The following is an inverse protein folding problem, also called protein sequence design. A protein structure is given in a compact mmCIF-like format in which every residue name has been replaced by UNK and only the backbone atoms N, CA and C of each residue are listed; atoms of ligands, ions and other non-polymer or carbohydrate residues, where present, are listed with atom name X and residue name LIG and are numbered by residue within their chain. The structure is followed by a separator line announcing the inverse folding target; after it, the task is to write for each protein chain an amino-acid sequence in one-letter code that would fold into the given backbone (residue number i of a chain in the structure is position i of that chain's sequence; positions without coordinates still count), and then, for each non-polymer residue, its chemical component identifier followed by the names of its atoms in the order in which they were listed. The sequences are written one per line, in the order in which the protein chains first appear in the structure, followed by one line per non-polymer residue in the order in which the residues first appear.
data_IF_470221866204
#
_entry.id   IF_470221866204
#
_cell.length_a   1.000
_cell.length_b   1.000
_cell.length_c   1.000
_cell.angle_alpha   90.00
_cell.angle_beta   90.00
_cell.angle_gamma   90.00
#
_symmetry.space_group_name_H-M   'P 1'
#
loop_
_entity.id
_entity.type
_entity.pdbx_description
1 polymer ?
#
# COMPACT_ATOMS: atom_id res chain seq x y z
N UNK A 1 -14.39 24.97 -4.90
CA UNK A 1 -15.43 24.66 -5.90
C UNK A 1 -15.02 23.50 -6.61
N UNK A 2 -14.80 23.94 -7.70
CA UNK A 2 -14.82 23.89 -9.21
C UNK A 2 -13.89 22.35 -8.71
N UNK A 3 -12.25 22.14 -8.38
CA UNK A 3 -12.13 20.86 -8.32
C UNK A 3 -12.60 20.34 -7.63
N UNK A 4 -13.29 20.49 -6.33
CA UNK A 4 -13.97 18.76 -6.23
C UNK A 4 -15.09 18.36 -6.79
N UNK A 5 -15.49 19.23 -7.93
CA UNK A 5 -16.76 19.24 -8.74
C UNK A 5 -16.65 17.99 -9.67
N UNK A 6 -14.99 18.57 -9.83
CA UNK A 6 -14.10 17.44 -11.45
C UNK A 6 -13.85 16.49 -11.19
N UNK A 7 -13.19 16.41 -10.00
CA UNK A 7 -13.44 14.61 -9.14
C UNK A 7 -14.28 13.75 -9.03
N UNK A 8 -15.94 14.40 -9.17
CA UNK A 8 -16.29 13.33 -8.59
C UNK A 8 -17.19 12.95 -9.85
N UNK A 9 -16.80 12.76 -10.63
CA UNK A 9 -17.23 12.51 -12.18
C UNK A 9 -16.52 11.13 -12.68
N UNK A 10 -17.11 10.07 -12.26
CA UNK A 10 -16.39 9.01 -12.84
C UNK A 10 -15.38 8.45 -13.86
N UNK A 11 -15.39 9.35 -14.82
CA UNK A 11 -14.87 9.09 -16.32
C UNK A 11 -13.74 10.24 -16.43
N UNK A 12 -14.02 10.99 -15.43
CA UNK A 12 -12.57 11.98 -15.15
C UNK A 12 -11.74 11.04 -14.36
N UNK A 13 -12.16 10.54 -13.26
CA UNK A 13 -11.38 9.83 -12.21
C UNK A 13 -10.11 8.97 -13.55
N UNK A 14 -10.75 7.83 -13.93
CA UNK A 14 -10.51 6.74 -14.70
C UNK A 14 -9.66 6.98 -16.09
N UNK A 15 -9.74 8.35 -16.63
CA UNK A 15 -9.18 8.64 -17.97
C UNK A 15 -7.85 9.38 -17.28
N UNK A 16 -7.67 9.88 -15.75
CA UNK A 16 -6.60 10.19 -14.96
C UNK A 16 -5.94 9.15 -14.82
N UNK A 17 -6.51 8.27 -14.20
CA UNK A 17 -5.56 6.92 -13.43
C UNK A 17 -4.86 6.11 -14.60
N UNK A 18 -5.68 5.91 -15.81
CA UNK A 18 -4.91 5.41 -16.88
C UNK A 18 -3.64 6.36 -17.55
N UNK A 19 -4.19 7.46 -17.44
CA UNK A 19 -3.08 7.87 -18.14
C UNK A 19 -1.44 8.28 -16.97
N UNK A 20 -1.86 8.25 -15.47
CA UNK A 20 -1.02 8.24 -14.62
C UNK A 20 0.04 7.11 -14.22
N UNK A 21 -0.84 5.80 -14.65
CA UNK A 21 -0.15 4.28 -15.06
C UNK A 21 0.25 4.54 -15.94
N UNK A 22 0.33 5.08 -16.75
CA UNK A 22 1.28 4.87 -18.45
C UNK A 22 2.27 5.62 -17.74
N UNK A 23 2.31 7.04 -17.97
CA UNK A 23 3.44 7.86 -17.01
C UNK A 23 4.47 7.08 -15.93
N UNK A 24 3.77 6.49 -15.43
CA UNK A 24 4.66 6.42 -14.50
C UNK A 24 5.35 4.14 -14.93
N UNK A 25 4.52 4.14 -15.85
CA UNK A 25 5.06 3.04 -16.39
C UNK A 25 6.08 3.25 -17.40
N UNK A 26 6.24 3.68 -18.24
CA UNK A 26 7.05 4.62 -18.98
C UNK A 26 8.04 5.39 -18.85
N UNK A 27 8.38 5.99 -17.43
CA UNK A 27 9.19 6.89 -17.03
C UNK A 27 9.30 6.62 -15.28
N UNK A 28 9.96 5.59 -15.46
CA UNK A 28 10.18 5.27 -13.92
C UNK A 28 10.77 6.46 -12.90
N UNK A 29 11.52 7.32 -13.63
CA UNK A 29 12.01 8.79 -13.03
C UNK A 29 11.03 9.73 -12.75
N UNK A 30 9.67 9.46 -13.07
CA UNK A 30 8.52 10.69 -12.40
C UNK A 30 8.40 10.17 -10.85
N UNK A 31 8.66 8.85 -11.11
CA UNK A 31 8.15 8.27 -9.79
C UNK A 31 8.53 9.08 -8.43
N UNK A 32 9.73 9.03 -8.76
CA UNK A 32 10.33 9.62 -7.41
C UNK A 32 10.52 11.34 -7.53
N UNK A 33 9.64 12.07 -8.17
CA UNK A 33 9.39 13.43 -8.21
C UNK A 33 8.43 13.96 -6.71
N UNK A 34 8.48 15.36 -6.64
CA UNK A 34 7.15 16.00 -5.68
C UNK A 34 5.94 16.20 -6.65
N UNK A 35 5.66 16.24 -7.89
CA UNK A 35 4.42 16.10 -8.39
C UNK A 35 4.02 14.44 -8.24
N UNK A 36 4.45 13.51 -8.06
CA UNK A 36 4.63 11.87 -8.49
C UNK A 36 3.39 11.91 -6.68
N UNK A 37 4.28 12.70 -5.80
CA UNK A 37 3.94 12.63 -4.10
C UNK A 37 2.55 13.03 -3.94
N UNK A 38 2.57 14.45 -4.50
CA UNK A 38 1.12 14.91 -4.80
C UNK A 38 -0.27 14.41 -4.97
N UNK A 39 0.34 13.65 -6.12
CA UNK A 39 -1.16 12.37 -6.37
C UNK A 39 -1.27 11.41 -5.45
N UNK A 40 -0.88 11.08 -4.21
CA UNK A 40 -1.22 10.30 -3.65
C UNK A 40 -2.17 10.11 -2.91
N UNK A 41 -2.66 11.28 -2.37
CA UNK A 41 -3.76 11.54 -2.02
C UNK A 41 -5.33 11.49 -2.68
N UNK A 42 -4.55 11.92 -3.97
CA UNK A 42 -5.44 10.63 -4.80
C UNK A 42 -6.12 9.74 -5.18
N UNK A 43 -5.04 9.06 -5.33
CA UNK A 43 -4.92 7.71 -5.45
C UNK A 43 -5.73 7.07 -4.18
N UNK A 44 -5.32 7.24 -2.86
CA UNK A 44 -5.92 6.90 -1.95
C UNK A 44 -7.84 6.69 -1.70
N UNK A 45 -7.89 8.20 -1.98
CA UNK A 45 -9.47 8.59 -2.46
C UNK A 45 -9.76 7.36 -3.54
N UNK A 46 -9.10 7.52 -4.59
CA UNK A 46 -9.89 6.50 -5.63
C UNK A 46 -9.80 5.43 -5.34
N UNK A 47 -8.88 4.40 -4.32
CA UNK A 47 -8.92 3.07 -3.46
C UNK A 47 -9.94 3.12 -3.04
N UNK A 48 -10.32 4.40 -2.44
CA UNK A 48 -11.59 3.92 -1.68
C UNK A 48 -12.77 4.04 -1.64
N UNK A 49 -13.03 5.13 -2.52
CA UNK A 49 -14.66 4.91 -3.21
C UNK A 49 -14.54 4.92 -4.72
N UNK A 50 -13.89 4.33 -5.44
CA UNK A 50 -13.75 4.33 -7.42
C UNK A 50 -14.43 3.15 -7.45
N UNK A 51 -14.53 3.07 -8.61
CA UNK A 51 -15.34 1.32 -8.77
C UNK A 51 -14.10 0.57 -8.81
N UNK A 52 -14.42 -0.77 -9.44
CA UNK A 52 -13.12 -1.96 -8.81
C UNK A 52 -12.00 -1.52 -9.84
N UNK A 53 -12.52 -1.14 -11.24
CA UNK A 53 -11.39 -1.12 -12.03
C UNK A 53 -10.65 0.44 -11.51
N UNK A 54 -11.23 1.47 -11.27
CA UNK A 54 -10.59 2.96 -10.54
C UNK A 54 -9.99 2.31 -9.24
N UNK A 55 -10.30 1.14 -8.71
CA UNK A 55 -9.57 0.88 -7.34
C UNK A 55 -8.09 0.03 -7.44
N UNK A 56 -8.13 -0.85 -8.69
CA UNK A 56 -7.52 -1.68 -9.61
C UNK A 56 -6.04 -0.85 -9.76
N UNK A 57 -6.38 0.21 -10.97
CA UNK A 57 -5.77 1.75 -11.68
C UNK A 57 -4.87 1.98 -10.64
N UNK A 58 -5.77 2.34 -9.08
CA UNK A 58 -5.04 3.75 -8.15
C UNK A 58 -4.42 2.86 -7.11
N UNK A 59 -4.09 1.02 -6.76
CA UNK A 59 -3.43 0.42 -6.43
C UNK A 59 -2.06 -0.02 -7.24
N UNK A 60 -2.52 -0.10 -8.65
CA UNK A 60 -1.26 -0.37 -9.58
C UNK A 60 -0.35 0.98 -9.76
N UNK A 61 -1.36 2.25 -9.27
CA UNK A 61 -0.14 3.50 -9.47
C UNK A 61 0.44 3.49 -7.96
N UNK A 62 0.23 3.28 -7.35
CA UNK A 62 0.96 3.24 -5.83
C UNK A 62 1.61 2.39 -5.77
N UNK A 63 1.20 0.95 -6.49
CA UNK A 63 2.33 0.34 -5.98
C UNK A 63 3.68 0.32 -7.08
N UNK A 64 3.53 1.20 -8.29
CA UNK A 64 4.39 1.80 -9.45
C UNK A 64 5.57 3.04 -8.65
N UNK A 65 4.72 3.74 -7.83
CA UNK A 65 5.70 4.64 -6.77
C UNK A 65 6.44 4.06 -6.20
N UNK A 66 5.67 2.92 -4.57
CA UNK A 66 6.37 2.06 -4.49
C UNK A 66 8.03 1.75 -4.79
N UNK A 67 7.91 1.23 -6.03
CA UNK A 67 9.20 0.79 -6.76
C UNK A 67 10.08 1.85 -6.51
N UNK A 68 9.90 2.82 -6.95
CA UNK A 68 10.97 3.65 -7.10
C UNK A 68 11.50 4.03 -5.49
N UNK A 69 10.96 3.65 -4.02
CA UNK A 69 11.49 4.03 -3.23
C UNK A 69 12.90 4.05 -2.61
N UNK A 70 13.13 2.69 -2.98
CA UNK A 70 14.82 2.47 -2.87
C UNK A 70 15.52 3.52 -3.22
N UNK A 71 15.52 3.91 -5.10
CA UNK A 71 16.40 4.66 -5.81
C UNK A 71 16.03 6.52 -5.25
N UNK A 72 15.13 7.05 -4.87
CA UNK A 72 14.86 8.31 -5.12
C UNK A 72 15.51 8.82 -3.84
N UNK A 73 15.26 10.01 -3.87
CA UNK A 73 16.03 10.80 -2.79
C UNK A 73 15.18 10.35 -1.26
N UNK A 74 15.87 10.73 0.04
CA UNK A 74 15.20 10.16 1.23
C UNK A 74 14.18 10.54 1.58
N UNK A 75 14.09 12.07 1.21
CA UNK A 75 12.74 12.67 1.67
C UNK A 75 11.80 12.60 0.80
N UNK A 76 11.91 12.50 -0.46
CA UNK A 76 10.28 12.12 -1.02
C UNK A 76 10.34 10.77 -1.00
N UNK A 77 11.04 9.47 -0.58
CA UNK A 77 10.65 8.29 -0.20
C UNK A 77 9.86 8.31 0.86
N UNK A 78 10.60 9.35 1.97
CA UNK A 78 9.64 9.57 3.27
C UNK A 78 8.17 10.23 3.36
N UNK A 79 8.39 11.47 2.29
CA UNK A 79 7.17 12.28 1.99
C UNK A 79 5.97 11.28 1.36
N UNK A 80 6.14 10.56 0.03
CA UNK A 80 5.27 9.43 -0.11
C UNK A 80 4.69 8.24 0.67
N UNK A 81 5.64 7.87 1.58
CA UNK A 81 5.34 6.99 2.36
C UNK A 81 4.82 6.96 3.28
N UNK A 82 4.86 8.59 3.99
CA UNK A 82 3.49 8.95 4.57
C UNK A 82 2.24 9.23 4.29
N UNK A 83 2.44 9.93 3.00
CA UNK A 83 1.04 10.21 2.79
C UNK A 83 -0.20 8.94 2.13
N UNK A 84 1.23 7.65 1.12
CA UNK A 84 0.10 6.26 1.13
C UNK A 84 -0.47 5.49 2.82
N UNK A 85 0.50 5.82 3.61
CA UNK A 85 0.08 5.33 4.70
C UNK A 85 -1.29 5.51 5.54
N UNK A 86 -2.25 6.62 5.13
CA UNK A 86 -3.40 6.55 4.91
C UNK A 86 -4.44 5.89 4.03
N UNK A 87 -3.86 5.03 3.52
CA UNK A 87 -4.22 4.09 2.59
C UNK A 87 -4.06 2.33 3.87
N UNK A 88 -3.60 2.47 4.77
CA UNK A 88 -2.87 1.44 5.58
C UNK A 88 -4.80 0.52 6.02
N UNK A 89 -5.72 1.28 6.52
CA UNK A 89 -7.55 0.77 6.92
C UNK A 89 -7.41 -0.13 5.42
N UNK A 90 -7.11 0.34 4.17
CA UNK A 90 -8.17 0.06 2.85
C UNK A 90 -7.12 -1.05 2.43
N UNK A 91 -5.65 -1.17 2.75
CA UNK A 91 -4.56 -2.30 2.04
C UNK A 91 -5.42 -3.48 2.83
N UNK A 92 -5.29 -3.24 4.64
CA UNK A 92 -6.05 -4.41 5.40
C UNK A 92 -7.09 -4.92 4.94
N UNK A 93 -8.11 -4.57 4.88
CA UNK A 93 -9.51 -4.68 4.37
C UNK A 93 -9.56 -5.52 2.72
N UNK A 94 -8.28 -4.87 2.00
CA UNK A 94 -7.83 -5.47 0.23
C UNK A 94 -7.97 -6.98 0.75
N UNK A 95 -6.39 -7.24 1.54
CA UNK A 95 -6.34 -8.11 1.58
C UNK A 95 -7.05 -9.05 2.31
N UNK A 96 -7.90 -8.97 3.41
CA UNK A 96 -8.87 -9.92 3.75
C UNK A 96 -10.11 -10.03 2.98
N UNK A 97 -10.74 -8.98 2.51
CA UNK A 97 -12.10 -9.38 1.94
C UNK A 97 -11.97 -8.85 0.26
N UNK A 98 -10.71 -8.22 -0.09
CA UNK A 98 -10.86 -7.59 -1.64
C UNK A 98 -10.69 -8.40 -2.41
N UNK A 99 -11.17 -8.82 -3.65
CA UNK A 99 -11.20 -9.34 -4.79
C UNK A 99 -9.31 -9.96 -4.46
N UNK A 100 -9.21 -11.64 -4.98
CA UNK A 100 -7.78 -12.14 -4.46
C UNK A 100 -6.65 -11.39 -5.45
N UNK A 101 -7.30 -10.65 -6.79
CA UNK A 101 -6.03 -10.24 -7.95
C UNK A 101 -5.28 -8.98 -6.87
N UNK A 102 -5.79 -8.27 -5.64
CA UNK A 102 -5.36 -6.97 -4.94
C UNK A 102 -4.64 -7.95 -4.09
N UNK A 103 -4.46 -8.54 -3.80
CA UNK A 103 -4.08 -9.24 -2.20
C UNK A 103 -2.98 -8.88 -2.19
N UNK A 104 -2.11 -9.71 -3.01
CA UNK A 104 -0.78 -9.10 -3.56
C UNK A 104 0.25 -8.29 -3.39
N UNK A 105 -0.59 -7.00 -4.27
CA UNK A 105 -0.02 -5.72 -4.33
C UNK A 105 -0.46 -5.09 -2.80
N UNK A 106 -1.40 -5.01 -2.30
CA UNK A 106 -2.07 -4.60 -0.60
C UNK A 106 -1.41 -5.01 -0.23
N UNK A 107 -0.93 -6.10 -0.11
CA UNK A 107 0.33 -6.79 1.10
C UNK A 107 1.58 -6.24 0.99
N UNK A 108 2.24 -6.17 -0.37
CA UNK A 108 3.55 -5.56 -0.58
C UNK A 108 3.78 -4.07 0.05
N UNK A 109 2.41 -3.36 -0.90
CA UNK A 109 2.24 -2.02 -0.22
C UNK A 109 2.36 -1.87 1.28
N UNK A 110 1.64 -2.60 2.15
CA UNK A 110 1.19 -2.36 3.58
C UNK A 110 2.48 -2.62 4.24
N UNK A 111 3.51 -3.93 3.97
CA UNK A 111 4.94 -4.36 4.28
C UNK A 111 5.49 -2.61 4.40
N UNK A 112 5.72 -2.12 3.22
CA UNK A 112 6.15 -1.14 3.01
C UNK A 112 6.08 0.13 3.60
N UNK A 113 5.02 0.34 4.45
CA UNK A 113 3.89 1.80 5.16
C UNK A 113 4.73 1.48 6.34
N UNK A 114 4.79 3.20 6.45
CA UNK A 114 5.26 3.40 8.18
C UNK A 114 4.15 3.06 9.12
N UNK A 115 4.23 2.76 10.69
CA UNK A 115 3.28 2.38 11.23
C UNK A 115 2.28 1.37 10.86
N UNK A 116 2.96 0.34 10.28
CA UNK A 116 2.50 -0.94 9.84
C UNK A 116 3.55 -2.19 10.64
N UNK A 117 2.64 -3.03 11.61
CA UNK A 117 3.75 -4.28 12.00
C UNK A 117 2.90 -5.62 11.41
N UNK A 118 3.37 -6.18 10.81
CA UNK A 118 3.70 -7.56 10.11
C UNK A 118 3.43 -8.72 10.78
N UNK A 119 2.93 -9.66 11.34
CA UNK A 119 3.34 -10.52 12.09
C UNK A 119 2.60 -11.75 11.45
N UNK A 120 3.46 -12.63 11.28
CA UNK A 120 3.14 -14.11 10.46
C UNK A 120 2.76 -15.22 11.52
N UNK A 121 1.97 -15.81 11.76
CA UNK A 121 1.78 -16.51 13.25
C UNK A 121 1.32 -17.73 12.27
N UNK A 122 2.43 -18.76 12.19
CA UNK A 122 1.70 -20.34 11.44
C UNK A 122 1.89 -21.16 12.56
N UNK A 123 0.49 -21.91 12.31
CA UNK A 123 -0.54 -22.72 12.64
C UNK A 123 0.79 -23.91 13.16
N UNK A 124 1.29 -24.78 13.96
CA UNK A 124 1.97 -25.86 14.04
C UNK A 124 1.41 -26.96 13.95
N UNK A 125 1.31 -27.81 12.54
CA UNK A 125 0.45 -28.68 12.45
C UNK A 125 1.41 -29.84 13.01
N UNK A 126 2.02 -30.71 13.89
CA UNK A 126 2.57 -31.23 14.20
C UNK A 126 2.86 -30.90 15.99
N UNK A 127 1.97 -30.40 16.27
CA UNK A 127 1.60 -30.35 18.14
C UNK A 127 1.05 -31.64 18.57
N UNK A 128 2.51 -32.49 19.27
CA UNK A 128 2.36 -33.39 19.88
C UNK A 128 1.74 -32.96 21.12
N UNK A 129 0.53 -33.31 22.13
CA UNK A 129 0.17 -32.71 22.93
C UNK A 129 1.23 -33.13 24.22
N UNK A 130 1.84 -32.40 24.52
CA UNK A 130 2.52 -32.46 25.22
C UNK A 130 2.16 -32.31 26.96
N UNK A 131 1.64 -33.65 27.60
CA UNK A 131 0.75 -33.53 28.63
C UNK A 131 1.86 -32.87 29.74
N UNK A 132 1.56 -31.28 30.17
CA UNK A 132 2.24 -30.80 31.41
C UNK A 132 2.84 -29.13 31.17
N UNK A 133 3.05 -28.98 30.13
CA UNK A 133 3.31 -27.20 29.80
C UNK A 133 2.92 -27.46 27.93
N UNK A 134 2.21 -26.44 27.79
CA UNK A 134 2.17 -25.62 26.48
C UNK A 134 3.51 -24.66 26.42
N UNK A 135 4.38 -25.01 25.42
CA UNK A 135 5.42 -24.20 24.78
C UNK A 135 4.76 -23.84 23.62
N UNK A 136 3.62 -23.24 23.20
CA UNK A 136 3.47 -22.83 21.82
C UNK A 136 4.79 -21.14 21.57
N UNK A 137 5.86 -21.55 20.63
CA UNK A 137 6.38 -20.32 20.20
C UNK A 137 6.05 -19.54 18.72
N UNK A 138 5.79 -18.64 18.83
CA UNK A 138 5.39 -17.93 18.08
C UNK A 138 6.59 -17.73 17.28
N UNK A 139 7.22 -17.56 16.13
CA UNK A 139 8.22 -16.82 14.99
C UNK A 139 7.37 -15.26 14.55
N UNK A 140 7.90 -14.36 15.32
CA UNK A 140 8.00 -13.14 15.10
C UNK A 140 8.87 -12.25 13.75
N UNK A 141 8.47 -11.65 12.75
CA UNK A 141 9.40 -11.83 12.14
C UNK A 141 8.91 -10.03 11.38
N UNK A 142 9.58 -9.29 12.07
CA UNK A 142 9.97 -7.81 12.14
C UNK A 142 10.03 -7.46 10.61
N UNK A 143 9.17 -6.46 9.83
CA UNK A 143 9.43 -6.14 8.70
C UNK A 143 10.64 -4.96 8.13
N UNK A 144 11.20 -4.58 7.11
CA UNK A 144 12.04 -4.16 7.05
C UNK A 144 12.65 -2.68 7.21
N UNK A 145 12.21 -2.12 8.79
CA UNK A 145 12.46 -1.18 9.20
C UNK A 145 13.05 -0.99 10.36
N UNK A 146 14.03 0.17 10.78
CA UNK A 146 15.23 0.03 11.59
C UNK A 146 14.50 0.11 13.02
N UNK A 147 15.27 -0.78 14.10
CA UNK A 147 14.17 -0.73 15.56
C UNK A 147 13.54 0.58 16.10
N UNK A 148 12.59 0.87 16.17
CA UNK A 148 11.95 2.36 17.40
C UNK A 148 11.79 1.35 18.33
N UNK A 149 11.80 2.55 19.28
CA UNK A 149 11.71 2.54 20.91
C UNK A 149 10.04 2.92 20.74
N UNK A 150 9.25 1.92 21.42
CA UNK A 150 7.87 2.84 21.41
C UNK A 150 8.06 3.14 22.88
N UNK A 151 7.44 4.67 23.15
CA UNK A 151 7.10 5.00 24.56
C UNK A 151 5.99 4.00 24.73
#
# INVERSE_FOLDING_TARGET
AIEKDLWATGTVNDEYLKTLNSLFSVYPKLRATEPATLSIPHLVTSLKTGSEATQEAALDALFLLRQAWSACPAEVSRAQSIAAADAIPLLQYLIQSGPPRFQEKAEFLLQCLPGTLVVIIKCGNNMKQSVGNPSVYCKLTLGNTPPRQTK
#
